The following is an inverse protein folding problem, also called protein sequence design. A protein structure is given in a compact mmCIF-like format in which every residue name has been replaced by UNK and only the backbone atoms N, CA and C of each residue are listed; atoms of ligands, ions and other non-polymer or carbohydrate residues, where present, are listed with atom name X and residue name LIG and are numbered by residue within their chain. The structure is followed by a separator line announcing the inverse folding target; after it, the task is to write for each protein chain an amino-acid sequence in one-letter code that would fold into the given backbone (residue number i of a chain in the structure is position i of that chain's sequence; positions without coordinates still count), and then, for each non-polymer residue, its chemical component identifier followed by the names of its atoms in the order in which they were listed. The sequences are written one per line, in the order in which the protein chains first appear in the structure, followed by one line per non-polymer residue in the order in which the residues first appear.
data_IF_350061980843
#
_entry.id   IF_350061980843
#
_cell.length_a   1.000
_cell.length_b   1.000
_cell.length_c   1.000
_cell.angle_alpha   90.00
_cell.angle_beta   90.00
_cell.angle_gamma   90.00
#
_symmetry.space_group_name_H-M   'P 1'
#
loop_
_entity.id
_entity.type
_entity.pdbx_description
1 polymer ?
#
# COMPACT_ATOMS: atom_id res chain seq x y z
N UNK A 1 -14.75 3.15 -3.36
CA UNK A 1 -14.08 2.95 -2.35
C UNK A 1 -14.07 1.93 -1.37
N UNK A 2 -13.46 0.51 -1.38
CA UNK A 2 -13.50 -0.74 -0.78
C UNK A 2 -12.24 -0.80 -0.13
N UNK A 3 -12.34 -0.91 1.41
CA UNK A 3 -11.23 -0.73 2.10
C UNK A 3 -10.83 -2.47 2.36
N UNK A 4 -9.56 -3.26 2.77
CA UNK A 4 -9.42 -4.26 3.09
C UNK A 4 -9.49 -4.27 4.84
N UNK A 5 -9.38 -5.51 5.20
CA UNK A 5 -10.07 -5.81 6.59
C UNK A 5 -9.59 -7.27 6.88
N UNK A 6 -9.63 -7.60 8.56
CA UNK A 6 -9.24 -9.13 8.42
C UNK A 6 -8.31 -8.71 9.98
N UNK A 7 -7.84 -9.74 10.87
CA UNK A 7 -7.37 -9.55 11.44
C UNK A 7 -5.79 -9.37 10.95
N UNK A 8 -5.09 -8.12 12.00
CA UNK A 8 -3.85 -7.69 11.97
C UNK A 8 -3.88 -6.35 10.11
N UNK A 9 -5.11 -6.07 9.92
CA UNK A 9 -4.98 -5.03 9.06
C UNK A 9 -5.96 -3.75 9.31
N UNK A 10 -5.74 -2.98 9.47
CA UNK A 10 -6.13 -1.30 9.87
C UNK A 10 -5.91 -0.73 8.70
N UNK A 11 -6.86 0.46 8.33
CA UNK A 11 -6.87 1.16 7.26
C UNK A 11 -7.00 2.42 8.15
N UNK A 12 -6.32 3.78 8.17
CA UNK A 12 -6.54 5.13 8.84
C UNK A 12 -6.53 5.89 7.47
N UNK A 13 -7.92 6.50 6.84
CA UNK A 13 -8.54 7.06 6.18
C UNK A 13 -9.56 8.11 6.11
N UNK A 14 -9.64 9.30 5.55
CA UNK A 14 -10.53 10.24 5.94
C UNK A 14 -11.53 10.18 4.57
N UNK A 15 -11.07 9.47 3.74
CA UNK A 15 -11.62 9.43 2.53
C UNK A 15 -12.87 8.32 2.55
N UNK A 16 -13.73 8.75 1.92
CA UNK A 16 -15.28 8.30 1.54
C UNK A 16 -15.48 7.70 0.42
N UNK A 17 -16.60 7.32 -0.49
CA UNK A 17 -17.09 7.36 -1.76
C UNK A 17 -17.72 8.80 -1.92
N UNK A 18 -16.77 8.89 -3.00
CA UNK A 18 -17.86 10.45 -3.66
C UNK A 18 -16.83 11.50 -2.55
N UNK A 19 -15.60 11.29 -1.96
CA UNK A 19 -15.08 12.21 -1.64
C UNK A 19 -13.97 12.95 -2.72
N UNK A 20 -14.32 14.38 -2.91
CA UNK A 20 -13.03 15.01 -3.93
C UNK A 20 -11.68 15.30 -3.06
N UNK A 21 -10.97 14.90 -3.74
CA UNK A 21 -9.44 14.79 -3.62
C UNK A 21 -9.86 16.97 -3.83
N UNK A 22 -9.09 17.60 -2.50
CA UNK A 22 -8.88 18.94 -2.85
C UNK A 22 -7.41 18.77 -4.05
N UNK A 23 -7.09 19.71 -4.83
CA UNK A 23 -5.57 20.10 -5.23
C UNK A 23 -4.87 20.70 -4.32
N UNK A 24 -5.04 21.10 -3.04
CA UNK A 24 -4.04 22.48 -2.32
C UNK A 24 -3.63 21.54 -1.02
N UNK A 25 -3.69 20.62 -0.82
CA UNK A 25 -3.35 19.52 0.39
C UNK A 25 -2.54 18.05 -0.20
N UNK A 26 -2.30 17.06 0.76
CA UNK A 26 -1.18 16.28 0.18
C UNK A 26 -2.11 15.30 -0.33
N UNK A 27 -1.54 14.48 -1.00
CA UNK A 27 -2.45 13.72 -2.08
C UNK A 27 -2.84 12.24 -1.55
N UNK A 28 -2.51 12.59 0.24
CA UNK A 28 -1.98 11.18 0.74
C UNK A 28 -3.94 10.80 1.21
N UNK A 29 -4.12 10.06 0.53
CA UNK A 29 -5.64 9.78 1.41
C UNK A 29 -6.02 9.18 1.72
N UNK A 30 -5.36 7.68 2.44
CA UNK A 30 -5.25 6.62 3.64
C UNK A 30 -3.88 6.21 3.57
N UNK A 31 -3.84 5.07 4.62
CA UNK A 31 -2.77 4.81 5.71
C UNK A 31 -2.87 3.24 5.31
N UNK A 32 -2.79 2.07 4.54
CA UNK A 32 -2.95 0.99 5.16
C UNK A 32 -1.69 0.12 5.56
N UNK A 33 -2.25 -0.17 7.19
CA UNK A 33 -1.09 -0.85 7.89
C UNK A 33 -1.41 -2.22 8.49
N UNK A 34 -0.38 -3.21 8.05
CA UNK A 34 -0.65 -4.48 8.79
C UNK A 34 0.36 -4.79 10.04
N UNK A 35 -0.31 -6.10 11.06
CA UNK A 35 0.55 -6.49 11.86
C UNK A 35 0.46 -7.54 12.08
N UNK A 36 1.73 -8.15 12.09
CA UNK A 36 2.25 -9.94 12.38
C UNK A 36 3.01 -10.36 13.42
N UNK A 37 3.12 -11.18 13.84
CA UNK A 37 4.65 -11.55 14.29
C UNK A 37 5.87 -11.88 13.38
N UNK A 38 5.93 -12.23 12.37
CA UNK A 38 6.92 -12.38 11.39
C UNK A 38 6.40 -11.52 10.35
N UNK A 39 8.00 -11.15 9.68
CA UNK A 39 7.75 -9.85 8.50
C UNK A 39 7.21 -10.66 7.37
N UNK A 40 7.65 -11.98 7.09
CA UNK A 40 6.69 -12.67 6.62
C UNK A 40 5.16 -12.75 6.15
N UNK A 41 4.79 -13.31 7.44
CA UNK A 41 3.26 -12.98 7.20
C UNK A 41 2.68 -11.55 7.31
N UNK A 42 3.35 -10.85 7.84
CA UNK A 42 3.17 -8.98 7.52
C UNK A 42 3.44 -8.89 6.44
N UNK A 43 3.90 -9.21 5.35
CA UNK A 43 4.18 -9.46 3.82
C UNK A 43 3.40 -9.85 3.03
N UNK A 44 2.86 -11.20 3.49
CA UNK A 44 1.60 -11.84 2.91
C UNK A 44 0.49 -11.20 3.23
N UNK A 45 0.41 -10.89 4.18
CA UNK A 45 -1.20 -10.24 4.89
C UNK A 45 -1.22 -8.97 4.23
N UNK A 46 -0.22 -8.01 3.83
CA UNK A 46 -0.40 -6.73 3.34
C UNK A 46 -0.23 -6.99 1.79
N UNK A 47 -0.21 -8.43 0.98
CA UNK A 47 -0.17 -8.55 -0.10
C UNK A 47 -1.43 -8.83 -0.56
N UNK A 48 -2.18 -9.25 0.58
CA UNK A 48 -3.92 -9.74 0.45
C UNK A 48 -4.91 -8.39 0.53
N UNK A 49 -4.00 -7.92 1.77
CA UNK A 49 -4.64 -6.55 2.01
C UNK A 49 -4.96 -5.32 0.73
N UNK A 50 -3.59 -5.28 0.27
CA UNK A 50 -3.72 -4.92 -1.00
C UNK A 50 -4.26 -4.92 -1.98
N UNK A 51 -4.31 -6.77 -2.33
CA UNK A 51 -5.00 -7.21 -3.32
C UNK A 51 -6.77 -6.95 -3.52
N UNK A 52 -7.31 -7.03 -2.18
CA UNK A 52 -8.67 -6.33 -1.71
C UNK A 52 -8.72 -4.94 -1.84
N UNK A 53 -8.12 -4.17 -1.72
CA UNK A 53 -8.05 -2.65 -1.75
C UNK A 53 -8.34 -2.06 -3.24
N UNK A 54 -9.39 -1.49 -3.10
CA UNK A 54 -10.40 -0.76 -4.42
C UNK A 54 -10.37 0.41 -4.62
N UNK A 55 -9.49 1.35 -4.63
CA UNK A 55 -9.78 2.91 -4.99
C UNK A 55 -10.30 3.04 -6.74
N UNK A 56 -11.06 3.56 -6.65
CA UNK A 56 -11.38 3.98 -7.96
C UNK A 56 -12.04 5.39 -8.73
N UNK A 57 -11.81 5.79 -9.84
CA UNK A 57 -12.20 7.72 -10.23
C UNK A 57 -10.52 8.23 -10.29
N UNK A 58 -9.36 7.74 -9.46
CA UNK A 58 -8.04 8.09 -9.57
C UNK A 58 -7.24 7.27 -9.60
N UNK A 59 -6.07 8.07 -9.93
CA UNK A 59 -4.95 7.02 -10.07
C UNK A 59 -4.28 6.57 -8.62
N UNK A 60 -3.65 5.58 -7.96
CA UNK A 60 -3.12 5.65 -7.09
C UNK A 60 -1.67 5.10 -7.02
N UNK A 61 -1.06 4.81 -5.64
CA UNK A 61 0.05 4.08 -6.07
C UNK A 61 -0.01 2.44 -5.30
N UNK A 62 -1.40 2.48 -5.14
CA UNK A 62 -1.33 0.91 -4.69
C UNK A 62 -1.04 -0.12 -5.73
N UNK A 63 -0.93 -0.03 -7.06
CA UNK A 63 0.07 -0.71 -7.88
C UNK A 63 1.49 -1.03 -7.72
N UNK A 64 2.26 -0.13 -7.26
CA UNK A 64 3.93 0.63 -7.33
C UNK A 64 3.35 -0.85 -5.91
N UNK A 65 2.69 -0.19 -4.98
CA UNK A 65 3.10 -0.85 -3.74
C UNK A 65 2.93 -2.27 -3.73
N UNK A 66 1.90 -2.97 -4.16
CA UNK A 66 1.89 -4.38 -4.83
C UNK A 66 3.10 -4.63 -5.46
N UNK A 67 3.90 -3.92 -6.61
CA UNK A 67 4.89 -4.96 -6.82
C UNK A 67 6.42 -4.40 -5.64
N UNK A 68 6.15 -3.77 -4.84
CA UNK A 68 7.43 -3.55 -3.96
C UNK A 68 7.23 -4.81 -2.97
N UNK A 69 5.79 -4.83 -2.60
CA UNK A 69 5.52 -6.01 -1.32
C UNK A 69 6.09 -7.35 -2.23
N UNK A 70 5.91 -7.87 -3.51
CA UNK A 70 6.58 -8.89 -3.70
C UNK A 70 7.60 -8.75 -4.90
N UNK A 71 8.44 -7.93 -4.22
CA UNK A 71 9.84 -8.00 -4.95
C UNK A 71 10.57 -8.64 -4.21
N UNK A 72 11.55 -9.21 -5.02
CA UNK A 72 12.67 -10.33 -4.17
C UNK A 72 13.69 -9.20 -3.08
N UNK A 73 14.05 -8.45 -3.22
CA UNK A 73 14.54 -7.61 -2.30
C UNK A 73 13.93 -7.34 -1.17
N UNK A 74 13.15 -6.36 -1.64
CA UNK A 74 11.55 -6.18 -0.66
C UNK A 74 11.90 -7.16 0.62
N UNK A 75 11.20 -8.34 -0.26
CA UNK A 75 10.91 -9.66 0.70
C UNK A 75 11.78 -10.10 1.85
N UNK A 76 13.42 -10.03 0.71
CA UNK A 76 14.59 -10.29 1.65
C UNK A 76 15.38 -9.03 2.56
N UNK A 77 14.56 -7.69 2.88
CA UNK A 77 15.08 -6.91 3.36
C UNK A 77 16.38 -6.26 3.02
N UNK A 78 16.40 -6.70 1.73
CA UNK A 78 18.28 -6.20 1.25
C UNK A 78 17.77 -4.94 0.20
N UNK A 79 17.69 -3.38 1.52
CA UNK A 79 17.37 -2.39 0.42
C UNK A 79 18.04 -1.32 1.26
N UNK A 80 18.32 -0.26 0.27
CA UNK A 80 19.01 1.13 1.00
C UNK A 80 17.76 1.86 0.41
N UNK A 81 18.13 3.60 0.41
CA UNK A 81 16.97 4.53 0.17
C UNK A 81 17.24 4.76 -1.41
N UNK A 82 17.68 4.37 -2.01
CA UNK A 82 17.57 4.08 -4.10
C UNK A 82 17.10 2.80 -4.21
N UNK A 83 16.38 2.04 -3.51
CA UNK A 83 16.10 1.17 -3.86
C UNK A 83 14.48 1.25 -4.81
N UNK A 84 13.93 2.31 -5.20
CA UNK A 84 12.93 2.87 -5.96
C UNK A 84 13.58 3.19 -7.52
N UNK A 85 14.58 4.24 -7.31
CA UNK A 85 15.10 4.72 -8.09
C UNK A 85 16.13 3.47 -8.95
N UNK A 86 16.61 2.16 -8.70
CA UNK A 86 17.39 1.51 -8.67
C UNK A 86 16.48 0.31 -9.86
N UNK A 87 14.96 -0.21 -9.26
CA UNK A 87 14.00 -1.22 -9.66
C UNK A 87 12.58 -0.70 -10.44
N UNK A 88 12.44 0.36 -10.27
CA UNK A 88 11.21 1.41 -10.49
C UNK A 88 10.96 2.44 -11.43
N UNK A 89 11.85 3.01 -11.35
CA UNK A 89 12.29 4.15 -12.11
C UNK A 89 12.89 3.67 -13.68
N UNK A 90 12.24 4.17 -14.82
CA UNK A 90 12.72 4.02 -16.17
C UNK A 90 13.92 5.35 -15.97
#
# INVERSE_FOLDING_TARGET
LILPGGLGVRMDTHAYAGYTIPPTYDSMIGKLIVHRETRDDAIATMCRALDELVVGGVKTTVPLCREIFRHFHFIKGNLDTGFIEEYFVD
#
